data_IF_769767546023
#
_entry.id   IF_769767546023
#
_cell.length_a   1.000
_cell.length_b   1.000
_cell.length_c   1.000
_cell.angle_alpha   90.00
_cell.angle_beta   90.00
_cell.angle_gamma   90.00
#
_symmetry.space_group_name_H-M   'P 1'
#
loop_
_entity.id
_entity.type
_entity.pdbx_description
1 polymer ?
#
# COMPACT_ATOMS: atom_id res chain seq x y z
N UNK A 1 -12.14 -5.62 0.14
CA UNK A 1 -11.39 -6.78 0.27
C UNK A 1 -9.59 -6.81 0.38
N UNK A 2 -8.98 -6.41 1.25
CA UNK A 2 -7.53 -6.53 0.76
C UNK A 2 -6.47 -7.36 1.69
N UNK A 3 -5.51 -7.49 0.65
CA UNK A 3 -4.26 -8.62 1.10
C UNK A 3 -3.04 -7.72 0.97
N UNK A 4 -2.32 -7.92 1.92
CA UNK A 4 -0.88 -7.25 2.69
C UNK A 4 -0.22 -8.97 3.06
N UNK A 5 0.88 -8.67 1.88
CA UNK A 5 1.92 -9.80 2.34
C UNK A 5 3.40 -9.66 3.63
N UNK A 6 3.80 -10.52 3.52
CA UNK A 6 4.77 -10.70 4.81
C UNK A 6 5.73 -9.48 4.48
N UNK A 7 6.35 -8.55 5.11
CA UNK A 7 7.16 -7.56 4.95
C UNK A 7 6.78 -6.49 4.56
N UNK A 8 5.63 -5.86 4.15
CA UNK A 8 4.98 -5.31 3.28
C UNK A 8 4.64 -3.54 4.66
N UNK A 9 5.34 -2.51 4.07
CA UNK A 9 4.80 -2.09 4.99
C UNK A 9 3.93 -0.35 4.44
N UNK A 10 2.96 -0.33 5.36
CA UNK A 10 1.88 0.80 4.35
C UNK A 10 1.58 1.61 5.24
N UNK A 11 2.09 3.02 5.37
CA UNK A 11 1.69 4.08 6.06
C UNK A 11 1.30 5.25 5.35
N UNK A 12 -0.21 6.32 5.92
CA UNK A 12 -0.40 7.32 5.14
C UNK A 12 -1.62 7.05 4.25
N UNK A 13 -1.98 5.23 4.27
CA UNK A 13 -3.17 5.23 2.64
C UNK A 13 -3.73 4.42 3.36
N UNK A 14 -5.18 4.67 2.75
CA UNK A 14 -6.35 4.07 3.37
C UNK A 14 -6.64 2.94 1.77
N UNK A 15 -6.46 1.73 2.21
CA UNK A 15 -6.74 0.67 1.40
C UNK A 15 -7.96 0.14 0.69
N UNK A 16 -8.37 -0.10 -0.45
CA UNK A 16 -9.95 -0.77 -0.98
C UNK A 16 -9.59 -0.96 -2.16
N UNK A 17 -10.10 -2.66 -2.06
CA UNK A 17 -9.88 -3.42 -2.79
C UNK A 17 -8.23 -3.99 -3.16
N UNK A 18 -7.54 -4.01 -2.94
CA UNK A 18 -5.71 -3.55 -2.63
C UNK A 18 -5.40 -4.98 -2.90
N UNK A 19 -3.92 -5.32 -3.67
CA UNK A 19 -3.08 -6.95 -2.79
C UNK A 19 -1.35 -5.30 -2.94
N UNK A 20 -0.89 -6.25 -1.90
CA UNK A 20 0.35 -5.80 -1.50
C UNK A 20 1.19 -6.54 -1.19
N UNK A 21 2.00 -6.63 -2.54
CA UNK A 21 2.83 -7.54 -2.30
C UNK A 21 4.15 -7.88 -1.17
N UNK A 22 4.54 -8.87 -0.90
CA UNK A 22 5.75 -8.97 0.14
C UNK A 22 6.76 -8.18 -0.20
N UNK A 23 7.55 -7.78 0.98
CA UNK A 23 8.46 -7.06 1.29
C UNK A 23 8.53 -5.63 0.66
N UNK A 24 6.99 -5.58 0.40
CA UNK A 24 6.72 -3.60 -0.35
C UNK A 24 6.56 -2.34 0.19
N UNK A 25 6.83 -1.55 0.08
CA UNK A 25 6.93 -0.28 0.78
C UNK A 25 5.44 0.80 0.28
N UNK A 26 4.79 1.29 1.06
CA UNK A 26 3.45 1.89 0.26
C UNK A 26 3.09 3.00 1.01
N UNK A 27 3.50 4.54 1.02
CA UNK A 27 3.85 5.50 1.85
C UNK A 27 2.91 7.15 1.11
N UNK A 28 2.30 7.25 1.79
CA UNK A 28 1.86 8.57 1.31
C UNK A 28 2.07 9.74 2.35
N UNK A 29 2.43 10.65 1.48
CA UNK A 29 2.96 12.00 2.46
C UNK A 29 2.18 13.15 3.09
N UNK A 30 0.67 12.99 2.47
CA UNK A 30 -0.12 13.90 2.60
C UNK A 30 -0.76 14.16 4.00
N UNK A 31 -1.35 14.73 4.41
CA UNK A 31 -2.45 14.26 5.80
C UNK A 31 -3.66 13.72 5.20
N UNK A 32 -4.43 13.64 4.23
CA UNK A 32 -5.65 12.92 4.40
C UNK A 32 -5.67 11.84 3.62
N UNK A 33 -5.97 10.65 4.56
CA UNK A 33 -6.30 9.39 4.03
C UNK A 33 -7.03 9.22 2.34
N UNK A 34 -6.54 9.10 1.81
CA UNK A 34 -7.26 8.91 0.34
C UNK A 34 -7.57 7.21 -0.14
N UNK A 35 -9.31 6.79 -0.12
CA UNK A 35 -9.25 5.53 -0.36
C UNK A 35 -8.95 4.83 -1.83
N UNK A 36 -7.59 4.29 -1.80
CA UNK A 36 -7.40 3.47 -3.06
C UNK A 36 -7.15 2.48 -3.09
N UNK A 37 -7.49 2.05 -4.15
CA UNK A 37 -7.13 0.68 -5.40
C UNK A 37 -6.00 0.51 -5.59
N UNK A 38 -5.17 -0.31 -4.91
CA UNK A 38 -3.80 -0.59 -4.95
C UNK A 38 -3.57 -2.16 -5.99
N UNK A 39 -2.66 -2.25 -6.87
CA UNK A 39 -2.29 -3.62 -7.34
C UNK A 39 -0.43 -3.39 -7.13
N UNK A 40 -0.06 -3.37 -6.08
CA UNK A 40 1.71 -4.04 -6.00
C UNK A 40 2.45 -4.65 -5.95
N UNK A 41 3.85 -5.11 -7.05
CA UNK A 41 4.09 -6.06 -6.61
C UNK A 41 4.76 -6.62 -5.94
N UNK A 42 5.64 -7.20 -5.32
CA UNK A 42 6.68 -7.68 -4.61
C UNK A 42 8.13 -6.88 -4.49
N UNK A 43 8.73 -6.73 -3.57
CA UNK A 43 9.87 -5.64 -3.35
C UNK A 43 9.53 -4.27 -3.78
N UNK A 44 8.67 -3.83 -4.32
CA UNK A 44 8.13 -2.16 -5.11
C UNK A 44 8.03 -1.35 -3.88
N UNK A 45 8.21 0.16 -3.93
CA UNK A 45 8.14 0.98 -3.48
C UNK A 45 7.05 2.40 -4.32
N UNK A 46 6.48 2.60 -3.09
CA UNK A 46 5.26 3.49 -3.94
C UNK A 46 5.01 4.78 -2.91
N UNK A 47 5.89 6.02 -3.49
CA UNK A 47 5.06 7.29 -2.49
C UNK A 47 4.75 7.87 -3.81
N UNK A 48 3.35 8.52 -2.45
CA UNK A 48 2.29 8.95 -2.88
C UNK A 48 1.65 10.37 -2.56
#
# INVERSE_FOLDING_TARGET
NTVILDGATVRGVSLRDSIIGQGSRVVRGDRRPRVMRLVIGENSSLEV
#
